data_IF_717353146858
#
_entry.id   IF_717353146858
#
_cell.length_a   1.000
_cell.length_b   1.000
_cell.length_c   1.000
_cell.angle_alpha   90.00
_cell.angle_beta   90.00
_cell.angle_gamma   90.00
#
_symmetry.space_group_name_H-M   'P 1'
#
loop_
_entity.id
_entity.type
_entity.pdbx_description
1 polymer ?
#
# COMPACT_ATOMS: atom_id res chain seq x y z
N UNK A 1 21.50 -54.39 -15.40
CA UNK A 1 20.71 -53.21 -15.30
C UNK A 1 21.62 -52.06 -14.33
N UNK A 2 21.61 -50.64 -14.98
CA UNK A 2 22.21 -49.90 -14.72
C UNK A 2 21.28 -48.94 -13.82
N UNK A 3 21.14 -49.00 -12.23
CA UNK A 3 19.85 -48.29 -12.14
C UNK A 3 20.41 -46.31 -11.82
N UNK A 4 19.12 -45.94 -12.48
CA UNK A 4 18.98 -44.60 -13.08
C UNK A 4 19.41 -43.48 -11.73
N UNK A 5 20.79 -42.93 -11.96
CA UNK A 5 21.19 -42.16 -10.93
C UNK A 5 20.71 -40.80 -10.85
N UNK A 6 19.69 -40.10 -12.27
CA UNK A 6 19.35 -38.94 -12.38
C UNK A 6 18.03 -38.54 -11.15
N UNK A 7 17.60 -39.08 -10.75
CA UNK A 7 16.24 -38.86 -10.10
C UNK A 7 16.39 -37.79 -8.75
N UNK A 8 17.67 -37.99 -7.71
CA UNK A 8 17.69 -37.13 -6.36
C UNK A 8 18.13 -35.57 -7.35
N UNK A 9 18.96 -35.37 -8.09
CA UNK A 9 19.50 -34.23 -8.70
C UNK A 9 17.48 -33.34 -9.31
N UNK A 10 17.17 -34.16 -9.87
CA UNK A 10 15.78 -33.55 -10.29
C UNK A 10 15.08 -32.83 -8.90
N UNK A 11 14.82 -33.75 -8.31
CA UNK A 11 14.21 -33.74 -6.68
C UNK A 11 14.59 -32.49 -5.89
N UNK A 12 16.19 -32.10 -6.10
CA UNK A 12 16.71 -31.23 -5.02
C UNK A 12 16.19 -29.75 -6.30
N UNK A 13 16.57 -30.09 -7.29
CA UNK A 13 16.18 -28.88 -8.22
C UNK A 13 14.55 -28.58 -8.06
N UNK A 14 14.04 -29.04 -8.30
CA UNK A 14 12.48 -29.19 -7.80
C UNK A 14 12.12 -28.60 -6.39
N UNK A 15 12.08 -28.96 -5.45
CA UNK A 15 12.25 -28.21 -4.20
C UNK A 15 13.14 -26.67 -3.98
N UNK A 16 13.94 -26.73 -4.61
CA UNK A 16 14.25 -25.15 -4.71
C UNK A 16 13.70 -24.75 -5.54
N UNK A 17 13.17 -24.55 -6.42
CA UNK A 17 12.34 -24.24 -7.57
C UNK A 17 10.56 -23.76 -6.75
N UNK A 18 10.16 -24.60 -6.27
CA UNK A 18 9.01 -24.59 -5.49
C UNK A 18 9.30 -23.68 -4.14
N UNK A 19 10.22 -23.58 -3.23
CA UNK A 19 10.83 -23.09 -2.64
C UNK A 19 11.17 -21.66 -2.91
N UNK A 20 11.46 -21.03 -3.76
CA UNK A 20 11.99 -20.01 -4.20
C UNK A 20 10.69 -19.48 -4.73
N UNK A 21 9.90 -20.25 -5.60
CA UNK A 21 8.83 -19.30 -6.37
C UNK A 21 7.87 -19.21 -5.56
N UNK A 22 7.29 -20.14 -4.44
CA UNK A 22 6.44 -19.79 -3.72
C UNK A 22 7.14 -18.57 -2.12
N UNK A 23 7.97 -19.05 -2.61
CA UNK A 23 9.24 -18.21 -1.17
C UNK A 23 8.98 -16.23 -1.40
N UNK A 24 9.06 -16.10 -2.43
CA UNK A 24 8.53 -15.12 -3.07
C UNK A 24 7.27 -14.25 -2.97
N UNK A 25 5.71 -15.12 -3.02
CA UNK A 25 4.80 -14.61 -2.99
C UNK A 25 3.92 -14.96 -1.33
N UNK A 26 4.76 -15.51 -0.46
CA UNK A 26 4.57 -15.94 1.35
C UNK A 26 4.58 -14.87 2.00
N UNK A 27 5.89 -13.78 1.33
CA UNK A 27 5.70 -12.93 2.41
C UNK A 27 4.47 -11.32 2.37
N UNK A 28 3.29 -11.54 1.55
CA UNK A 28 2.44 -11.46 2.09
C UNK A 28 1.91 -11.75 3.70
N UNK A 29 2.12 -10.92 4.53
CA UNK A 29 1.67 -11.14 6.04
C UNK A 29 -0.02 -12.00 5.97
N UNK A 30 0.07 -12.82 6.38
CA UNK A 30 -0.94 -13.30 6.52
C UNK A 30 -2.34 -13.55 7.07
N UNK A 31 -1.81 -12.39 7.87
CA UNK A 31 -2.75 -11.23 9.12
C UNK A 31 -3.60 -10.04 8.38
N UNK A 32 -2.45 -9.38 6.92
CA UNK A 32 -2.85 -7.96 6.11
C UNK A 32 -4.11 -8.43 5.55
N UNK A 33 -4.95 -7.53 5.42
CA UNK A 33 -5.85 -7.00 4.83
C UNK A 33 -5.17 -5.96 3.86
N UNK A 34 -5.53 -5.95 2.53
CA UNK A 34 -5.13 -4.86 1.61
C UNK A 34 -6.52 -4.15 2.47
N UNK A 35 -6.22 -2.64 2.65
CA UNK A 35 -7.35 -1.91 3.04
C UNK A 35 -7.29 -0.41 1.98
N UNK A 36 -8.52 -1.03 1.16
CA UNK A 36 -8.76 -0.09 -0.13
C UNK A 36 -8.32 0.94 -0.27
N UNK A 37 -8.88 2.35 0.93
CA UNK A 37 -9.02 3.48 1.31
C UNK A 37 -8.55 4.08 2.95
N UNK A 38 -7.79 4.63 3.54
CA UNK A 38 -7.53 5.60 4.22
C UNK A 38 -7.22 5.18 5.72
N UNK A 39 -6.13 6.13 6.40
CA UNK A 39 -5.95 6.07 7.63
C UNK A 39 -6.31 7.72 8.34
N UNK A 40 -7.77 7.60 8.36
CA UNK A 40 -8.28 9.20 9.17
C UNK A 40 -7.97 8.30 10.46
N UNK A 41 -7.50 9.11 11.36
CA UNK A 41 -7.97 9.75 12.88
C UNK A 41 -9.14 10.13 12.39
N UNK A 42 -10.63 9.44 12.86
CA UNK A 42 -11.28 10.49 12.90
C UNK A 42 -12.55 11.20 11.86
N UNK A 43 -12.92 10.61 10.74
CA UNK A 43 -13.57 11.83 9.83
C UNK A 43 -15.26 10.72 9.48
N UNK A 44 -16.36 11.11 9.31
CA UNK A 44 -17.71 10.80 9.65
C UNK A 44 -17.91 10.41 8.20
N UNK A 45 -18.19 9.16 7.55
CA UNK A 45 -19.29 9.18 6.73
C UNK A 45 -19.45 8.24 5.32
N UNK A 46 -20.14 6.92 5.33
CA UNK A 46 -20.72 6.94 4.02
C UNK A 46 -20.58 5.38 3.52
N UNK A 47 -21.50 4.74 2.97
CA UNK A 47 -21.92 3.40 3.34
C UNK A 47 -21.45 2.53 2.49
N UNK A 48 -20.27 2.25 1.74
CA UNK A 48 -19.57 1.49 1.70
C UNK A 48 -18.56 0.80 2.84
N UNK A 49 -18.41 -0.29 2.38
CA UNK A 49 -17.76 -1.20 3.88
C UNK A 49 -15.98 -1.18 3.20
N UNK A 50 -15.69 0.04 3.43
CA UNK A 50 -14.20 0.48 3.46
C UNK A 50 -13.86 0.46 4.61
N UNK A 51 -12.40 -0.54 4.71
CA UNK A 51 -11.48 -0.91 5.81
C UNK A 51 -10.37 -0.01 5.57
N UNK A 52 -10.80 0.54 7.15
CA UNK A 52 -9.96 2.14 7.80
C UNK A 52 -8.75 1.60 8.29
N UNK A 53 -7.37 1.58 7.98
CA UNK A 53 -6.14 1.41 9.22
C UNK A 53 -6.25 2.60 9.87
N UNK A 54 -6.36 1.66 10.87
CA UNK A 54 -6.09 2.90 12.34
C UNK A 54 -5.00 3.29 12.50
N UNK A 55 -3.80 2.75 11.61
CA UNK A 55 -2.19 3.60 11.44
C UNK A 55 -2.23 3.39 9.93
N UNK A 56 -1.78 4.64 10.11
CA UNK A 56 -1.08 4.92 8.14
C UNK A 56 0.57 4.06 8.17
N UNK A 57 0.06 2.85 8.37
CA UNK A 57 1.28 1.82 8.43
C UNK A 57 1.23 0.68 7.26
N UNK A 58 1.92 0.40 6.54
CA UNK A 58 1.75 -0.71 5.60
C UNK A 58 2.56 -2.19 6.37
N UNK A 59 2.06 -3.72 6.72
CA UNK A 59 2.44 -4.65 6.87
C UNK A 59 3.91 -4.70 6.40
N UNK A 60 3.95 -4.34 5.37
CA UNK A 60 5.38 -4.33 4.67
C UNK A 60 6.75 -3.23 5.45
N UNK A 61 6.21 -2.40 6.56
CA UNK A 61 6.80 -1.46 6.85
C UNK A 61 7.10 -0.08 6.55
N UNK A 62 6.95 -0.32 5.27
CA UNK A 62 6.97 0.70 4.10
C UNK A 62 5.78 1.78 4.55
N UNK A 63 6.10 3.09 4.66
CA UNK A 63 4.91 4.50 4.31
C UNK A 63 3.95 4.64 3.13
N UNK A 64 2.73 5.13 3.35
CA UNK A 64 2.31 5.14 2.01
C UNK A 64 2.86 6.07 1.42
N UNK A 65 2.13 6.00 -0.03
CA UNK A 65 3.33 7.14 -1.08
C UNK A 65 1.83 7.15 -2.37
N UNK A 66 1.85 8.59 -2.63
CA UNK A 66 1.35 8.85 -3.85
C UNK A 66 2.21 9.27 -4.96
N UNK A 67 1.69 9.28 -6.48
CA UNK A 67 2.83 9.59 -7.35
C UNK A 67 1.95 11.10 -7.79
N UNK A 68 2.59 11.75 -8.97
CA UNK A 68 1.92 12.91 -9.40
C UNK A 68 1.62 14.03 -8.26
N UNK A 69 2.23 14.29 -7.02
CA UNK A 69 1.74 14.77 -6.11
C UNK A 69 2.17 16.23 -6.44
N UNK A 70 0.99 17.39 -5.96
CA UNK A 70 1.08 18.82 -6.13
C UNK A 70 0.98 19.20 -4.49
N UNK A 71 1.82 20.49 -3.97
CA UNK A 71 1.34 21.38 -3.07
C UNK A 71 -0.03 21.98 -3.15
N UNK A 72 -0.56 22.68 -2.30
CA UNK A 72 -1.62 23.52 -2.25
C UNK A 72 -1.37 24.59 -3.22
N UNK A 73 -0.75 24.64 -3.92
CA UNK A 73 -0.08 26.07 -4.77
C UNK A 73 0.35 25.08 -5.87
N UNK A 74 0.01 23.98 -6.50
CA UNK A 74 -0.08 23.35 -7.60
C UNK A 74 1.47 23.21 -7.95
N UNK A 75 2.43 23.26 -6.93
CA UNK A 75 3.95 22.83 -7.05
C UNK A 75 3.84 21.50 -7.20
N UNK A 76 4.69 20.63 -7.96
CA UNK A 76 4.63 19.30 -8.20
C UNK A 76 5.81 18.75 -7.23
N UNK A 77 5.50 18.07 -6.97
CA UNK A 77 6.73 17.09 -5.50
C UNK A 77 7.52 16.49 -5.82
N UNK A 78 8.57 16.16 -5.70
CA UNK A 78 9.33 15.46 -6.46
C UNK A 78 9.47 15.06 -7.67
N UNK A 79 9.03 16.01 -8.45
CA UNK A 79 9.42 15.73 -10.20
C UNK A 79 8.40 14.76 -10.38
N UNK A 80 6.92 14.69 -9.69
CA UNK A 80 6.26 14.01 -9.84
C UNK A 80 6.22 12.50 -9.54
N UNK A 81 7.11 11.67 -8.69
CA UNK A 81 8.25 10.53 -8.52
C UNK A 81 7.10 10.40 -7.03
N UNK A 82 7.13 9.37 -6.41
CA UNK A 82 7.15 9.05 -5.12
C UNK A 82 6.86 10.25 -3.94
N UNK A 83 6.17 10.26 -3.65
CA UNK A 83 6.07 11.13 -2.19
C UNK A 83 5.15 10.34 -0.78
N UNK A 84 5.97 10.54 -0.01
CA UNK A 84 5.67 9.63 1.45
C UNK A 84 4.45 10.55 1.95
N UNK A 85 3.48 9.99 2.66
CA UNK A 85 2.14 9.96 3.33
C UNK A 85 1.81 9.55 4.53
N UNK A 86 2.58 10.10 5.23
CA UNK A 86 2.95 9.29 6.75
C UNK A 86 1.84 9.09 7.86
N UNK A 87 0.81 10.52 7.53
CA UNK A 87 0.10 10.73 8.51
C UNK A 87 -1.57 10.32 8.14
N UNK A 88 -1.37 10.91 6.75
CA UNK A 88 -3.23 10.75 6.13
C UNK A 88 -2.81 10.59 5.02
N UNK A 89 -3.52 9.63 3.68
CA UNK A 89 -3.72 9.17 2.81
C UNK A 89 -5.03 8.61 2.01
N UNK A 90 -5.92 9.58 1.32
CA UNK A 90 -7.24 9.58 1.24
C UNK A 90 -8.02 10.01 0.08
N UNK A 91 -8.61 9.34 -0.44
CA UNK A 91 -9.84 10.11 -1.30
C UNK A 91 -9.88 11.70 -1.08
N UNK A 92 -9.79 12.33 -1.78
CA UNK A 92 -10.67 14.08 -1.73
C UNK A 92 -11.57 13.59 -2.65
N UNK A 93 -12.88 14.30 -1.38
CA UNK A 93 -14.12 14.59 -1.93
C UNK A 93 -14.56 15.74 -2.89
N UNK A 94 -14.06 16.60 -3.17
CA UNK A 94 -14.14 16.97 -3.95
C UNK A 94 -13.88 17.26 -5.28
N UNK A 95 -14.15 17.73 -6.54
CA UNK A 95 -13.75 17.47 -7.51
C UNK A 95 -12.07 18.38 -8.04
N UNK A 96 -11.09 18.18 -8.06
CA UNK A 96 -9.95 18.39 -9.13
C UNK A 96 -9.93 18.64 -10.37
N UNK A 97 -9.68 19.78 -10.86
CA UNK A 97 -8.97 19.99 -12.57
C UNK A 97 -8.52 19.14 -13.17
N UNK A 98 -7.33 18.88 -12.45
CA UNK A 98 -6.24 18.27 -12.37
C UNK A 98 -6.41 16.58 -12.12
N UNK A 99 -7.41 16.44 -11.99
CA UNK A 99 -7.57 14.84 -11.42
C UNK A 99 -6.81 14.03 -10.14
N UNK A 100 -6.39 15.01 -9.42
CA UNK A 100 -5.80 14.31 -8.19
C UNK A 100 -6.57 14.12 -7.01
N UNK A 101 -7.57 13.51 -7.16
CA UNK A 101 -8.30 12.91 -6.12
C UNK A 101 -7.58 12.28 -5.09
N UNK A 102 -6.11 12.59 -4.35
CA UNK A 102 -6.55 11.92 -3.11
C UNK A 102 -5.70 13.00 -2.79
N UNK A 103 -5.55 12.94 -1.32
CA UNK A 103 -5.01 13.91 -0.53
C UNK A 103 -4.03 13.23 0.37
N UNK A 104 -2.88 13.52 0.68
CA UNK A 104 -2.00 13.17 1.66
C UNK A 104 -1.48 14.83 2.09
N UNK A 105 -0.92 13.96 3.75
CA UNK A 105 0.16 15.08 4.49
C UNK A 105 1.04 13.77 5.24
N UNK A 106 2.04 14.53 5.55
CA UNK A 106 3.32 13.89 6.11
C UNK A 106 4.00 15.07 6.87
N UNK A 107 4.53 13.93 7.77
CA UNK A 107 5.31 14.88 9.31
C UNK A 107 6.51 15.32 8.94
N UNK A 108 7.17 15.40 8.35
CA UNK A 108 8.42 16.03 7.61
C UNK A 108 8.10 17.62 6.87
N UNK A 109 6.77 17.57 6.19
CA UNK A 109 6.98 19.06 5.96
C UNK A 109 5.12 18.83 6.24
N UNK A 110 4.77 19.92 6.94
CA UNK A 110 3.57 20.35 7.26
C UNK A 110 2.50 21.03 6.41
N UNK A 111 1.85 20.18 5.25
CA UNK A 111 0.85 20.91 4.03
C UNK A 111 0.01 19.82 3.93
N UNK A 112 -0.92 20.31 3.32
CA UNK A 112 -1.89 19.50 2.59
C UNK A 112 -1.49 19.02 1.15
N UNK A 113 -1.29 17.90 0.19
CA UNK A 113 -0.37 17.38 -0.49
C UNK A 113 -1.98 16.47 -1.40
N UNK A 114 -1.72 16.81 -2.62
CA UNK A 114 -2.92 16.33 -3.79
C UNK A 114 -2.02 15.44 -4.77
N UNK A 115 -2.33 13.80 -5.04
CA UNK A 115 -1.99 12.93 -5.18
C UNK A 115 -2.66 12.23 -6.60
N UNK A 116 -2.17 11.80 -7.50
CA UNK A 116 -2.96 11.46 -8.88
C UNK A 116 -3.30 10.01 -8.74
N UNK A 117 -2.41 9.33 -8.14
CA UNK A 117 -2.38 7.72 -8.10
C UNK A 117 -1.56 7.22 -6.57
N UNK A 118 -2.02 6.11 -6.15
CA UNK A 118 -1.96 5.45 -4.73
C UNK A 118 -0.46 4.79 -5.38
N UNK A 119 0.50 4.65 -4.64
CA UNK A 119 1.66 4.12 -5.35
C UNK A 119 1.38 2.52 -4.91
N UNK A 120 0.96 1.98 -3.86
CA UNK A 120 0.96 0.75 -3.37
C UNK A 120 -0.51 1.11 -2.11
N UNK A 121 -1.67 -0.35 -2.28
CA UNK A 121 -2.72 -0.22 -1.57
C UNK A 121 -1.98 -0.84 0.34
N UNK A 122 -2.53 0.25 0.97
CA UNK A 122 -2.33 0.04 2.39
C UNK A 122 -2.88 -0.87 3.32
N UNK A 123 -1.66 -1.69 3.77
CA UNK A 123 -1.78 -3.08 3.98
C UNK A 123 -1.99 -2.95 5.43
N UNK A 124 -3.11 -3.71 6.15
CA UNK A 124 -2.98 -3.45 7.48
C UNK A 124 -3.91 -4.88 8.27
N UNK A 125 -3.06 -5.19 9.21
CA UNK A 125 -3.35 -6.47 10.27
C UNK A 125 -5.09 -6.06 10.37
N UNK A 126 -5.57 -7.64 10.10
CA UNK A 126 -6.90 -7.41 10.38
C UNK A 126 -7.87 -7.00 11.77
N UNK A 127 -6.71 -7.14 12.74
CA UNK A 127 -7.17 -6.18 14.16
C UNK A 127 -7.23 -4.80 13.81
N UNK A 128 -6.45 -3.85 12.56
CA UNK A 128 -6.34 -2.91 12.99
C UNK A 128 -7.26 -2.17 11.55
N UNK A 129 -7.70 -2.51 10.46
CA UNK A 129 -8.81 -2.48 9.66
C UNK A 129 -10.01 -2.63 10.38
N UNK A 130 -10.60 -1.59 10.56
CA UNK A 130 -12.14 -1.08 10.73
C UNK A 130 -13.20 -1.15 9.58
N UNK A 131 -14.12 -0.97 9.48
CA UNK A 131 -15.27 -1.39 9.28
C UNK A 131 -16.43 -0.16 9.10
N UNK A 132 -15.77 0.90 10.73
CA UNK A 132 -16.33 2.06 11.14
C UNK A 132 -15.06 2.81 10.77
N UNK A 133 -15.75 4.64 10.59
CA UNK A 133 -14.79 5.50 10.71
C UNK A 133 -14.30 5.60 12.24
#
# INVERSE_FOLDING_TARGET
MSWIRSIPIFHLLLVCLLAGDLGFHIFADANAIDCSHACETQGSGSSYVTNYCTNCRRGDRLLPSGKDCVDQSGKLMNGGDLWACDIVFEPFTEYRKDGRQFYCNQSERTGLFFCKTMNKFLQCPKSQCSTTP
#
